data_IF_723155367551
#
_entry.id   IF_723155367551
#
_cell.length_a   1.000
_cell.length_b   1.000
_cell.length_c   1.000
_cell.angle_alpha   90.00
_cell.angle_beta   90.00
_cell.angle_gamma   90.00
#
_symmetry.space_group_name_H-M   'P 1'
#
loop_
_entity.id
_entity.type
_entity.pdbx_description
1 polymer ?
#
# COMPACT_ATOMS: atom_id res chain seq x y z
N UNK A 1 -14.11 0.53 15.91
CA UNK A 1 -13.51 -0.73 14.79
C UNK A 1 -14.29 -2.04 15.36
N UNK A 2 -15.27 -2.37 14.89
CA UNK A 2 -16.09 -3.92 14.65
C UNK A 2 -15.18 -4.47 13.65
N UNK A 3 -15.33 -5.51 13.09
CA UNK A 3 -14.69 -6.75 12.07
C UNK A 3 -15.15 -5.48 10.49
N UNK A 4 -16.16 -5.28 10.10
CA UNK A 4 -16.29 -4.90 8.86
C UNK A 4 -15.61 -3.35 8.83
N UNK A 5 -15.02 -3.09 9.78
CA UNK A 5 -14.64 -1.65 10.11
C UNK A 5 -13.22 -1.64 9.08
N UNK A 6 -12.41 -3.05 10.12
CA UNK A 6 -11.59 -3.57 9.63
C UNK A 6 -10.93 -4.11 8.55
N UNK A 7 -12.50 -4.93 8.12
CA UNK A 7 -12.25 -5.50 6.65
C UNK A 7 -12.50 -4.46 5.42
N UNK A 8 -13.37 -2.92 5.71
CA UNK A 8 -13.24 -1.98 4.96
C UNK A 8 -11.59 -1.40 5.08
N UNK A 9 -10.99 -0.41 5.80
CA UNK A 9 -10.02 -0.42 5.70
C UNK A 9 -8.63 -1.67 4.93
N UNK A 10 -8.86 -2.47 5.26
CA UNK A 10 -7.94 -3.50 4.44
C UNK A 10 -8.16 -3.84 2.90
N UNK A 11 -9.32 -3.70 2.70
CA UNK A 11 -9.39 -3.75 1.04
C UNK A 11 -9.21 -2.32 0.39
N UNK A 12 -9.22 -1.06 1.14
CA UNK A 12 -9.23 0.26 0.89
C UNK A 12 -7.11 0.10 0.77
N UNK A 13 -7.10 -0.46 1.85
CA UNK A 13 -5.57 -0.60 1.55
C UNK A 13 -4.49 -0.96 0.74
N UNK A 14 -5.62 -2.50 0.31
CA UNK A 14 -4.88 -3.76 -1.22
C UNK A 14 -5.49 -2.45 -2.25
N UNK A 15 -6.47 -1.80 -2.40
CA UNK A 15 -6.45 -0.85 -3.57
C UNK A 15 -5.30 -0.03 -3.65
N UNK A 16 -4.96 0.40 -2.81
CA UNK A 16 -3.70 1.52 -2.72
C UNK A 16 -2.29 0.39 -2.97
N UNK A 17 -2.29 -0.57 -2.59
CA UNK A 17 -1.05 -1.15 -2.42
C UNK A 17 -0.84 -1.56 -4.36
N UNK A 18 -2.03 -1.94 -5.13
CA UNK A 18 -2.35 -2.22 -6.10
C UNK A 18 -1.79 -1.01 -7.30
N UNK A 19 -2.62 -0.16 -6.82
CA UNK A 19 -2.04 1.36 -7.58
C UNK A 19 -0.77 1.69 -7.82
N UNK A 20 -0.37 1.36 -6.38
CA UNK A 20 0.82 1.98 -5.82
C UNK A 20 2.20 0.99 -6.78
N UNK A 21 2.23 -0.25 -6.86
CA UNK A 21 2.86 -1.35 -7.44
C UNK A 21 2.47 -1.13 -9.19
N UNK A 22 1.68 -0.61 -9.64
CA UNK A 22 1.37 -0.76 -11.11
C UNK A 22 2.06 0.57 -11.42
N UNK A 23 1.95 1.28 -10.57
CA UNK A 23 2.46 2.85 -10.83
C UNK A 23 4.27 3.09 -10.78
N UNK A 24 4.44 2.19 -9.85
CA UNK A 24 6.06 1.40 -9.62
C UNK A 24 6.78 0.70 -11.17
N UNK A 25 5.92 -0.16 -11.62
CA UNK A 25 6.17 -0.77 -12.84
C UNK A 25 5.67 0.27 -14.13
N UNK A 26 5.29 1.26 -14.00
CA UNK A 26 5.52 2.32 -15.62
C UNK A 26 6.64 3.41 -15.01
N UNK A 27 6.67 3.58 -13.80
CA UNK A 27 8.11 4.30 -13.59
C UNK A 27 9.49 3.61 -14.09
N UNK A 28 9.38 2.31 -13.95
CA UNK A 28 10.59 1.41 -13.88
C UNK A 28 10.85 1.03 -15.68
N UNK A 29 9.16 0.76 -16.00
CA UNK A 29 9.02 0.40 -17.70
C UNK A 29 9.66 1.51 -18.70
N UNK A 30 9.94 2.71 -18.16
CA UNK A 30 9.63 3.99 -18.43
C UNK A 30 11.29 4.85 -18.12
N UNK A 31 11.99 4.41 -17.70
CA UNK A 31 13.11 5.29 -16.81
C UNK A 31 13.12 6.55 -15.63
N UNK A 32 11.57 6.59 -15.90
CA UNK A 32 11.05 7.61 -14.75
C UNK A 32 11.85 7.14 -13.05
N UNK A 33 11.95 6.22 -12.34
CA UNK A 33 12.25 5.97 -11.36
C UNK A 33 13.80 6.27 -11.50
N UNK A 34 14.92 6.68 -12.04
CA UNK A 34 16.14 7.09 -12.33
C UNK A 34 15.95 8.94 -12.56
N UNK A 35 14.74 8.94 -13.46
CA UNK A 35 15.20 10.70 -14.11
C UNK A 35 14.37 11.17 -12.70
N UNK A 36 13.15 10.61 -12.01
CA UNK A 36 12.13 10.75 -10.94
C UNK A 36 12.65 10.55 -9.42
N UNK A 37 13.96 9.95 -9.30
CA UNK A 37 13.87 9.61 -8.48
C UNK A 37 13.26 10.20 -6.92
N UNK A 38 13.23 11.15 -6.28
CA UNK A 38 12.16 11.64 -5.24
C UNK A 38 10.96 11.12 -5.49
N UNK A 39 10.51 11.20 -6.26
CA UNK A 39 8.76 10.81 -6.38
C UNK A 39 8.81 8.75 -6.41
N UNK A 40 9.66 8.52 -7.18
CA UNK A 40 10.02 6.70 -7.09
C UNK A 40 10.21 6.37 -5.49
N UNK A 41 11.15 6.83 -4.68
CA UNK A 41 10.79 6.78 -3.48
C UNK A 41 9.96 7.20 -2.29
N UNK A 42 9.03 8.44 -3.09
CA UNK A 42 7.73 8.29 -2.07
C UNK A 42 6.60 7.27 -2.19
N UNK A 43 6.53 6.63 -4.16
CA UNK A 43 6.04 5.54 -4.35
C UNK A 43 6.01 4.60 -3.53
N UNK A 44 7.45 3.99 -3.33
CA UNK A 44 8.19 3.20 -2.57
C UNK A 44 8.04 3.04 -0.78
N UNK A 45 7.56 4.18 -0.40
CA UNK A 45 7.34 4.58 1.02
C UNK A 45 5.83 4.57 1.25
N UNK A 46 5.01 4.71 0.43
CA UNK A 46 3.51 4.25 0.18
C UNK A 46 3.36 3.10 0.26
N UNK A 47 3.90 2.00 -0.35
CA UNK A 47 4.00 1.08 -0.76
C UNK A 47 4.20 0.00 0.81
N UNK A 48 5.39 0.60 0.77
CA UNK A 48 6.00 -0.08 2.52
C UNK A 48 5.24 -0.04 3.71
N UNK A 49 4.44 1.47 3.43
CA UNK A 49 3.47 2.27 4.77
C UNK A 49 2.42 1.10 4.93
N UNK A 50 1.73 1.10 3.28
CA UNK A 50 0.30 0.38 3.24
C UNK A 50 0.86 -1.02 3.71
N UNK A 51 1.27 -1.46 3.29
CA UNK A 51 2.10 -2.86 3.67
C UNK A 51 1.59 -3.22 5.31
N UNK A 52 2.21 -2.27 6.28
CA UNK A 52 2.40 -2.18 7.09
C UNK A 52 0.97 -1.91 8.22
N UNK A 53 0.96 -1.09 7.44
CA UNK A 53 -1.12 -0.89 7.93
C UNK A 53 -1.81 -1.97 7.81
N UNK A 54 -1.67 -2.51 6.53
CA UNK A 54 -2.93 -3.77 6.29
C UNK A 54 -2.83 -4.68 7.46
N UNK A 55 -1.42 -5.35 7.68
CA UNK A 55 -1.08 -5.92 8.12
C UNK A 55 -0.97 -5.56 10.04
N UNK A 56 -1.59 -4.63 10.40
CA UNK A 56 -1.54 -4.41 11.70
C UNK A 56 -3.05 -4.22 12.06
N UNK A 57 -4.31 -3.54 10.77
CA UNK A 57 -5.56 -3.72 10.55
C UNK A 57 -5.78 -5.56 10.60
N UNK A 58 -5.46 -5.66 9.92
CA UNK A 58 -5.29 -7.81 10.52
C UNK A 58 -5.55 -8.18 11.33
N UNK A 59 -4.41 -8.15 11.72
CA UNK A 59 -3.96 -8.70 13.55
C UNK A 59 -4.77 -7.67 14.35
N UNK A 60 -5.13 -6.57 14.13
CA UNK A 60 -6.00 -6.02 14.86
C UNK A 60 -7.67 -6.98 14.86
N UNK A 61 -7.93 -7.20 14.06
CA UNK A 61 -9.08 -7.73 13.82
C UNK A 61 -9.11 -9.65 14.04
N UNK A 62 -7.93 -9.88 13.81
CA UNK A 62 -8.29 -10.93 14.27
C UNK A 62 -7.98 -11.07 15.64
N UNK A 63 -7.36 -10.13 16.32
CA UNK A 63 -7.29 -10.13 17.76
C UNK A 63 -8.92 -10.11 18.71
N UNK A 64 -9.99 -9.53 18.33
CA UNK A 64 -11.21 -9.43 18.50
C UNK A 64 -12.09 -9.87 17.84
N UNK A 65 -11.56 -11.18 16.82
CA UNK A 65 -12.42 -12.31 16.40
C UNK A 65 -12.56 -13.25 17.35
#
# INVERSE_FOLDING_TARGET
MNESDYQRVIDELQAVIEDTQRTIERFEATGMDEQMTEDYEKLLSILDDSVKQQREHTLAMLAKS
#
